data_IF_977294867355
#
_entry.id   IF_977294867355
#
_cell.length_a   1.000
_cell.length_b   1.000
_cell.length_c   1.000
_cell.angle_alpha   90.00
_cell.angle_beta   90.00
_cell.angle_gamma   90.00
#
_symmetry.space_group_name_H-M   'P 1'
#
loop_
_entity.id
_entity.type
_entity.pdbx_description
1 polymer ?
#
# COMPACT_ATOMS: atom_id res chain seq x y z
N UNK A 1 -4.20 4.09 31.55
CA UNK A 1 -3.87 3.61 31.10
C UNK A 1 -4.32 3.98 29.93
N UNK A 2 -5.70 4.64 29.90
CA UNK A 2 -6.50 5.02 28.72
C UNK A 2 -5.97 5.80 27.77
N UNK A 3 -5.17 6.87 27.99
CA UNK A 3 -4.30 7.61 27.32
C UNK A 3 -3.13 7.15 26.98
N UNK A 4 -2.65 6.21 27.08
CA UNK A 4 -1.76 5.53 26.44
C UNK A 4 -2.08 4.64 25.18
N UNK A 5 -2.78 4.09 25.12
CA UNK A 5 -3.87 3.34 24.43
C UNK A 5 -4.48 4.42 23.42
N UNK A 6 -5.17 5.64 23.57
CA UNK A 6 -5.47 6.10 22.76
C UNK A 6 -4.60 6.74 21.66
N UNK A 7 -3.21 7.11 22.48
CA UNK A 7 -2.02 7.40 21.59
C UNK A 7 -1.46 6.35 20.68
N UNK A 8 -1.59 5.09 20.83
CA UNK A 8 -1.35 4.22 19.92
C UNK A 8 -2.03 4.04 18.83
N UNK A 9 -3.48 4.21 19.51
CA UNK A 9 -4.49 3.74 18.43
C UNK A 9 -4.50 5.44 16.86
N UNK A 10 -4.45 6.09 17.38
CA UNK A 10 -3.90 7.40 16.90
C UNK A 10 -2.63 7.43 16.26
N UNK A 11 -1.32 6.90 16.45
CA UNK A 11 -0.18 6.39 15.77
C UNK A 11 -0.63 5.24 14.28
N UNK A 12 -1.35 4.86 15.08
CA UNK A 12 -1.65 3.37 13.74
C UNK A 12 -2.91 3.88 12.30
N UNK A 13 -3.47 4.76 13.17
CA UNK A 13 -4.48 5.27 12.21
C UNK A 13 -4.13 6.52 11.21
N UNK A 14 -2.69 7.00 11.69
CA UNK A 14 -2.08 8.35 11.07
C UNK A 14 -1.13 7.51 10.36
N UNK A 15 -0.33 5.82 10.74
CA UNK A 15 0.44 5.14 9.64
C UNK A 15 -0.27 4.53 8.56
N UNK A 16 -1.66 4.32 8.96
CA UNK A 16 -2.50 3.83 8.15
C UNK A 16 -3.12 4.74 6.80
N UNK A 17 -2.85 6.34 7.17
CA UNK A 17 -2.96 7.22 6.38
C UNK A 17 -2.00 7.54 5.01
N UNK A 18 -1.03 6.84 6.02
CA UNK A 18 0.73 7.24 4.57
C UNK A 18 0.45 5.98 3.89
N UNK A 19 0.18 4.92 4.19
CA UNK A 19 0.08 3.56 3.60
C UNK A 19 -0.77 3.97 2.34
N UNK A 20 -2.51 4.41 2.58
CA UNK A 20 -3.22 5.29 1.51
C UNK A 20 -2.55 6.31 0.60
N UNK A 21 -1.86 6.80 1.22
CA UNK A 21 -1.41 7.74 0.58
C UNK A 21 -0.43 7.57 -0.61
N UNK A 22 0.39 6.11 -0.11
CA UNK A 22 1.55 5.68 -0.66
C UNK A 22 0.85 5.25 -1.81
N UNK A 23 -0.28 3.76 -1.88
CA UNK A 23 -1.01 3.24 -2.67
C UNK A 23 -2.12 4.27 -3.72
N UNK A 24 -2.50 5.01 -3.34
CA UNK A 24 -2.64 6.24 -4.43
C UNK A 24 -1.65 6.88 -5.20
N UNK A 25 -0.40 7.20 -5.09
CA UNK A 25 0.65 7.93 -5.29
C UNK A 25 0.78 6.77 -6.17
N UNK A 26 1.14 5.64 -5.91
CA UNK A 26 1.87 4.12 -7.01
C UNK A 26 0.94 4.17 -8.55
N UNK A 27 -0.51 4.14 -8.14
CA UNK A 27 -1.58 4.15 -9.63
C UNK A 27 -1.15 5.08 -10.29
N UNK A 28 -0.64 6.52 -10.35
CA UNK A 28 -0.66 7.17 -11.39
C UNK A 28 0.65 6.76 -12.12
N UNK A 29 1.91 6.58 -11.30
CA UNK A 29 3.13 5.93 -12.00
C UNK A 29 3.22 4.37 -12.61
N UNK A 30 2.60 3.59 -12.05
CA UNK A 30 1.82 2.35 -12.40
C UNK A 30 1.09 2.63 -13.71
N UNK A 31 0.44 3.25 -13.89
CA UNK A 31 -0.37 4.11 -15.41
C UNK A 31 0.38 4.61 -16.33
N UNK A 32 1.84 5.46 -15.60
CA UNK A 32 2.63 5.65 -16.76
C UNK A 32 3.62 4.69 -17.34
N UNK A 33 3.96 4.01 -16.17
CA UNK A 33 4.56 3.00 -16.86
C UNK A 33 3.98 2.10 -17.25
N UNK A 34 2.76 1.31 -17.47
CA UNK A 34 1.58 0.94 -18.50
C UNK A 34 2.00 1.66 -19.63
N UNK A 35 1.94 2.70 -19.92
CA UNK A 35 2.04 3.45 -21.72
C UNK A 35 3.32 3.43 -21.97
N UNK A 36 4.35 2.52 -21.70
CA UNK A 36 5.72 3.29 -22.04
C UNK A 36 6.21 1.96 -22.67
N UNK A 37 5.33 0.87 -22.95
CA UNK A 37 5.44 -0.27 -23.98
C UNK A 37 6.13 0.35 -25.68
N UNK A 38 7.30 -0.28 -25.55
CA UNK A 38 8.15 0.23 -27.37
C UNK A 38 7.73 -0.61 -27.96
N UNK A 39 7.46 -0.27 -29.71
CA UNK A 39 7.46 -1.24 -30.57
C UNK A 39 9.00 -1.63 -30.86
N UNK A 40 8.96 -2.91 -31.77
CA UNK A 40 10.11 -2.83 -32.30
C UNK A 40 11.33 -2.06 -33.22
N UNK A 41 10.47 -0.99 -33.58
CA UNK A 41 10.80 0.13 -34.43
C UNK A 41 11.36 1.03 -34.04
N UNK A 42 11.38 1.42 -32.40
CA UNK A 42 12.45 2.04 -31.33
C UNK A 42 13.57 1.36 -31.47
N UNK A 43 13.89 0.47 -31.52
CA UNK A 43 14.81 -0.39 -30.96
C UNK A 43 16.00 -0.65 -32.70
N UNK A 44 15.67 -0.29 -33.66
CA UNK A 44 16.37 -0.28 -35.03
C UNK A 44 17.37 0.26 -35.48
N UNK A 45 18.30 0.04 -34.85
CA UNK A 45 19.84 1.38 -34.99
C UNK A 45 20.75 0.36 -36.46
N UNK A 46 20.13 -0.07 -37.14
CA UNK A 46 20.63 -0.45 -38.19
C UNK A 46 21.17 -1.96 -37.56
N UNK A 47 20.84 -2.81 -36.85
CA UNK A 47 21.04 -4.24 -36.30
C UNK A 47 20.16 -5.27 -36.41
N UNK A 48 20.56 -6.52 -36.79
CA UNK A 48 19.52 -7.55 -36.57
C UNK A 48 18.49 -8.17 -35.19
N UNK A 49 19.41 -7.17 -33.93
CA UNK A 49 19.17 -7.40 -32.55
C UNK A 49 17.61 -6.14 -32.08
N UNK A 50 17.07 -5.74 -32.98
CA UNK A 50 16.07 -4.76 -32.67
C UNK A 50 15.11 -5.91 -31.76
N UNK A 51 14.53 -6.77 -32.58
CA UNK A 51 13.70 -7.53 -32.27
C UNK A 51 13.87 -8.05 -30.57
N UNK A 52 15.45 -8.43 -30.11
CA UNK A 52 15.74 -9.04 -28.68
C UNK A 52 16.24 -8.02 -27.76
N UNK A 53 16.29 -6.81 -28.49
CA UNK A 53 16.28 -5.42 -27.29
C UNK A 53 14.76 -4.85 -26.61
N UNK A 54 13.79 -5.17 -27.94
CA UNK A 54 12.16 -4.80 -27.69
C UNK A 54 11.94 -5.60 -27.10
N UNK A 55 12.21 -7.02 -26.95
CA UNK A 55 11.54 -8.20 -26.05
C UNK A 55 12.13 -7.76 -24.70
N UNK A 56 13.41 -7.52 -24.48
CA UNK A 56 14.05 -7.19 -23.07
C UNK A 56 13.65 -5.96 -22.53
N UNK A 57 13.75 -4.64 -23.44
CA UNK A 57 12.96 -3.96 -22.50
C UNK A 57 11.44 -4.29 -22.35
N UNK A 58 10.66 -4.79 -23.22
CA UNK A 58 8.93 -4.91 -22.72
C UNK A 58 8.84 -5.79 -21.54
N UNK A 59 9.69 -6.87 -21.39
CA UNK A 59 9.93 -8.11 -20.13
C UNK A 59 9.79 -6.97 -18.93
N UNK A 60 11.00 -6.27 -19.00
CA UNK A 60 11.21 -5.53 -18.23
C UNK A 60 10.08 -4.10 -17.75
N UNK A 61 9.71 -3.69 -18.47
CA UNK A 61 8.23 -2.75 -18.52
C UNK A 61 7.06 -3.58 -17.93
N UNK A 62 7.46 -4.49 -18.56
CA UNK A 62 5.73 -5.17 -17.67
C UNK A 62 6.18 -5.97 -16.12
N UNK A 63 7.39 -6.59 -15.82
CA UNK A 63 7.73 -6.84 -14.62
C UNK A 63 8.03 -5.06 -13.83
N UNK A 64 7.95 -4.08 -14.05
CA UNK A 64 7.49 -2.66 -13.19
C UNK A 64 6.04 -2.99 -13.29
N UNK A 65 5.58 -2.99 -14.28
CA UNK A 65 4.16 -2.47 -14.03
C UNK A 65 3.05 -3.53 -13.10
N UNK A 66 3.90 -5.19 -13.01
CA UNK A 66 3.44 -5.80 -12.17
C UNK A 66 4.00 -5.36 -10.63
N UNK A 67 5.23 -5.09 -10.18
CA UNK A 67 5.48 -4.96 -8.94
C UNK A 67 4.77 -3.48 -8.77
N UNK A 68 4.39 -2.60 -9.43
CA UNK A 68 3.73 -1.22 -9.20
C UNK A 68 2.17 -1.39 -8.68
N UNK A 69 1.93 -2.48 -9.45
CA UNK A 69 0.41 -3.08 -9.52
C UNK A 69 -0.14 -4.03 -8.14
N UNK A 70 1.29 -4.21 -7.25
CA UNK A 70 1.18 -5.41 -6.52
C UNK A 70 1.51 -4.27 -5.45
N UNK A 71 2.26 -3.33 -5.31
CA UNK A 71 2.70 -2.07 -4.33
C UNK A 71 1.03 -1.27 -4.26
N UNK A 72 0.48 -1.06 -5.37
CA UNK A 72 -0.88 -0.24 -5.11
C UNK A 72 -1.65 -0.90 -3.74
N UNK A 73 -1.86 -2.77 -4.24
CA UNK A 73 -2.32 -3.32 -3.36
C UNK A 73 -2.06 -3.72 -2.08
N UNK A 74 -1.13 -3.56 -1.86
CA UNK A 74 -0.39 -4.01 -0.79
C UNK A 74 -0.54 -3.32 0.30
N UNK A 75 -0.37 -1.85 -0.63
CA UNK A 75 0.11 -0.72 0.46
C UNK A 75 -1.40 -0.18 0.91
N UNK A 76 -2.64 -0.66 0.32
CA UNK A 76 -3.78 -0.42 0.66
C UNK A 76 -4.45 -1.15 1.69
N UNK A 77 -4.13 -2.83 1.31
CA UNK A 77 -3.95 -4.10 2.65
C UNK A 77 -3.53 -3.60 4.03
N UNK A 78 -2.29 -2.83 3.83
CA UNK A 78 -1.09 -2.71 5.15
C UNK A 78 -2.25 -1.48 5.72
N UNK A 79 -2.65 -0.47 5.13
CA UNK A 79 -3.04 0.70 5.74
C UNK A 79 -4.84 0.27 6.41
N UNK A 80 -5.19 -1.14 5.36
CA UNK A 80 -6.85 -1.86 5.80
C UNK A 80 -6.10 -2.34 7.10
N UNK A 81 -5.41 -2.93 7.88
CA UNK A 81 -5.00 -3.49 8.33
C UNK A 81 -4.36 -2.88 9.68
N UNK A 82 -3.85 -1.78 9.43
CA UNK A 82 -3.32 -1.25 10.59
C UNK A 82 -4.65 -0.30 11.20
N UNK A 83 -5.76 0.07 10.45
CA UNK A 83 -7.33 0.26 11.17
C UNK A 83 -8.05 -0.39 11.57
N UNK A 84 -7.95 -1.93 11.46
CA UNK A 84 -8.25 -2.97 12.32
C UNK A 84 -7.80 -3.31 13.34
N UNK A 85 -6.31 -3.31 13.55
CA UNK A 85 -5.74 -2.72 14.66
C UNK A 85 -6.43 -1.77 15.53
N UNK A 86 -6.34 -0.90 15.12
CA UNK A 86 -6.33 0.41 15.89
C UNK A 86 -8.04 0.21 16.73
N UNK A 87 -9.18 -0.16 15.66
CA UNK A 87 -10.63 -0.45 16.34
C UNK A 87 -10.35 -1.79 17.28
N UNK A 88 -9.55 -2.53 16.85
CA UNK A 88 -9.63 -3.41 18.16
C UNK A 88 -9.16 -3.19 19.51
N UNK A 89 -8.31 -2.06 19.37
CA UNK A 89 -7.82 -1.73 20.73
C UNK A 89 -8.45 -0.74 21.16
N UNK A 90 -9.58 -0.27 20.79
CA UNK A 90 -10.24 0.79 21.02
C UNK A 90 -11.37 0.45 21.85
N UNK A 91 -12.03 -0.84 21.26
CA UNK A 91 -12.97 -2.10 21.54
C UNK A 91 -12.60 -2.46 22.91
N UNK A 92 -11.11 -3.17 23.27
CA UNK A 92 -10.25 -3.41 24.31
C UNK A 92 -10.47 -2.34 25.57
N UNK A 93 -10.22 -1.42 25.13
CA UNK A 93 -10.42 -0.25 25.94
C UNK A 93 -11.43 0.09 26.72
N UNK A 94 -12.77 0.15 25.54
CA UNK A 94 -13.75 0.36 25.96
C UNK A 94 -14.43 -0.61 26.98
N UNK A 95 -14.45 -2.08 26.34
CA UNK A 95 -14.33 -3.17 27.70
C UNK A 95 -13.99 -3.52 28.98
N UNK A 96 -12.84 -2.83 29.30
CA UNK A 96 -11.81 -2.62 30.11
C UNK A 96 -12.52 -1.35 30.83
N UNK A 97 -13.04 -0.45 30.63
CA UNK A 97 -13.37 0.72 31.18
C UNK A 97 -14.80 0.44 31.85
N UNK A 98 -15.06 -0.29 30.82
CA UNK A 98 -17.34 -0.57 31.28
C UNK A 98 -16.94 -1.92 32.90
N UNK A 99 -16.21 -2.74 32.71
CA UNK A 99 -16.11 -3.59 33.36
C UNK A 99 -15.64 -3.20 34.87
N UNK A 100 -14.50 -1.96 35.05
CA UNK A 100 -13.97 -1.48 36.15
C UNK A 100 -15.02 -0.73 36.43
N UNK A 101 -16.26 0.23 35.99
CA UNK A 101 -16.94 0.87 36.21
C UNK A 101 -18.20 0.06 36.69
N UNK A 102 -18.46 -0.96 36.48
CA UNK A 102 -19.46 -1.79 36.92
C UNK A 102 -18.83 -2.42 38.52
N UNK A 103 -17.50 -2.57 38.54
CA UNK A 103 -16.96 -2.63 39.87
C UNK A 103 -16.93 -1.85 40.76
N UNK A 104 -16.71 -0.67 40.27
CA UNK A 104 -16.39 0.62 41.30
C UNK A 104 -17.69 1.21 41.40
N UNK A 105 -18.80 0.50 40.80
CA UNK A 105 -19.98 1.53 41.04
C UNK A 105 -21.09 0.21 41.79
N UNK A 106 -20.82 -0.57 42.32
CA UNK A 106 -20.79 -1.65 43.58
C UNK A 106 -20.59 -1.30 45.34
#
# INVERSE_FOLDING_TARGET
MGAEVTVVTDALLDEAAKWRDLSDQVAPVRNAADGLGLGVTAFFIGDMNALVHSQAYNDFQEFMVTVLSGAAVEFDQVAGALVKIAKEYDKADAFASLDLNQIYSA
#
